data_IF_578832706273
#
_entry.id   IF_578832706273
#
_cell.length_a   1.000
_cell.length_b   1.000
_cell.length_c   1.000
_cell.angle_alpha   90.00
_cell.angle_beta   90.00
_cell.angle_gamma   90.00
#
_symmetry.space_group_name_H-M   'P 1'
#
loop_
_entity.id
_entity.type
_entity.pdbx_description
1 polymer ?
#
# COMPACT_ATOMS: atom_id res chain seq x y z
N UNK A 1 10.97 -15.68 -4.09
CA UNK A 1 10.44 -14.52 -4.43
C UNK A 1 9.73 -14.16 -2.85
N UNK A 2 10.00 -13.19 -2.66
CA UNK A 2 9.09 -12.61 -1.11
C UNK A 2 7.89 -11.73 -1.17
N UNK A 3 7.94 -11.17 -2.33
CA UNK A 3 6.69 -10.55 -3.13
C UNK A 3 6.13 -10.87 -3.97
N UNK A 4 6.63 -9.97 -5.23
CA UNK A 4 5.71 -10.38 -6.45
C UNK A 4 7.00 -9.95 -7.12
N UNK A 5 6.97 -10.32 -8.66
CA UNK A 5 7.88 -9.52 -10.28
C UNK A 5 6.88 -8.19 -10.60
N UNK A 6 7.53 -7.71 -10.61
CA UNK A 6 7.52 -5.92 -11.28
C UNK A 6 7.02 -6.28 -12.45
N UNK A 7 5.93 -5.31 -13.09
CA UNK A 7 5.36 -5.28 -14.43
C UNK A 7 6.28 -4.85 -15.62
N UNK A 8 5.83 -5.35 -16.82
CA UNK A 8 6.91 -4.89 -17.45
C UNK A 8 6.72 -3.58 -17.72
N UNK A 9 6.03 -2.63 -17.29
CA UNK A 9 5.73 -1.05 -17.38
C UNK A 9 6.82 -0.39 -16.51
N UNK A 10 6.52 -1.21 -15.03
CA UNK A 10 6.94 -1.00 -13.75
C UNK A 10 8.89 -0.66 -14.20
N UNK A 11 9.21 -1.80 -14.92
CA UNK A 11 10.22 -1.83 -15.24
C UNK A 11 11.26 -1.14 -15.96
N UNK A 12 10.18 -0.76 -16.91
CA UNK A 12 10.51 0.27 -17.99
C UNK A 12 10.86 1.40 -17.25
N UNK A 13 9.74 1.63 -16.30
CA UNK A 13 9.80 2.79 -15.70
C UNK A 13 11.23 3.23 -14.40
N UNK A 14 11.58 2.17 -13.89
CA UNK A 14 12.95 1.47 -13.15
C UNK A 14 13.93 1.20 -13.67
N UNK A 15 14.16 1.18 -15.44
CA UNK A 15 15.36 0.73 -15.91
C UNK A 15 16.91 1.17 -15.59
N UNK A 16 16.77 2.35 -15.10
CA UNK A 16 17.98 3.20 -15.09
C UNK A 16 18.34 2.33 -13.68
N UNK A 17 17.65 2.55 -12.74
CA UNK A 17 17.66 1.41 -11.46
C UNK A 17 18.17 0.01 -11.37
N UNK A 18 17.35 -0.54 -12.61
CA UNK A 18 17.58 -1.73 -12.99
C UNK A 18 19.05 -2.14 -13.40
N UNK A 19 19.46 -1.19 -14.24
CA UNK A 19 20.79 -1.05 -14.41
C UNK A 19 22.18 -0.90 -13.53
N UNK A 20 21.84 -0.13 -12.71
CA UNK A 20 22.60 -0.34 -11.19
C UNK A 20 22.50 -1.03 -10.09
N UNK A 21 21.75 -2.24 -10.33
CA UNK A 21 21.48 -3.08 -9.90
C UNK A 21 21.97 -3.75 -10.09
N UNK A 22 21.98 -4.20 -11.83
CA UNK A 22 22.91 -5.45 -12.35
C UNK A 22 24.32 -4.89 -12.21
N UNK A 23 25.37 -3.94 -12.72
CA UNK A 23 25.73 -3.19 -12.13
C UNK A 23 26.50 -3.26 -10.59
N UNK A 24 26.39 -3.47 -9.68
CA UNK A 24 26.33 -3.65 -8.35
C UNK A 24 26.60 -5.55 -8.28
N UNK A 25 25.21 -6.21 -8.62
CA UNK A 25 25.76 -7.72 -8.93
C UNK A 25 26.75 -8.30 -9.80
N UNK A 26 27.92 -7.28 -10.45
CA UNK A 26 28.47 -7.44 -11.47
C UNK A 26 27.96 -8.35 -12.95
N UNK A 27 26.79 -7.80 -13.21
CA UNK A 27 26.43 -7.99 -13.96
C UNK A 27 26.57 -6.73 -15.40
N UNK A 28 27.15 -7.10 -16.41
CA UNK A 28 27.57 -6.01 -17.41
C UNK A 28 26.00 -6.27 -18.63
N UNK A 29 26.38 -5.17 -19.56
CA UNK A 29 25.02 -5.17 -20.51
C UNK A 29 25.56 -6.45 -21.31
N UNK A 30 26.09 -6.82 -21.72
CA UNK A 30 26.60 -7.70 -22.77
C UNK A 30 26.50 -8.94 -21.60
N UNK A 31 26.67 -9.30 -20.98
CA UNK A 31 26.89 -10.25 -19.97
C UNK A 31 25.06 -10.60 -19.62
N UNK A 32 24.31 -9.20 -19.54
CA UNK A 32 22.87 -9.46 -19.14
C UNK A 32 22.31 -10.09 -20.75
N UNK A 33 22.59 -9.81 -21.93
CA UNK A 33 22.43 -9.74 -22.89
C UNK A 33 22.23 -11.06 -23.37
N UNK A 34 23.72 -11.75 -22.82
CA UNK A 34 24.05 -13.07 -23.04
C UNK A 34 23.21 -14.02 -22.13
N UNK A 35 22.80 -13.65 -20.95
CA UNK A 35 21.95 -14.15 -19.74
C UNK A 35 20.63 -14.83 -20.41
N UNK A 36 19.92 -13.80 -20.87
CA UNK A 36 18.58 -14.11 -21.40
C UNK A 36 18.82 -14.48 -22.58
N UNK A 37 19.58 -14.75 -23.30
CA UNK A 37 19.46 -15.71 -24.55
C UNK A 37 19.86 -17.53 -23.70
N UNK A 38 20.83 -17.58 -23.32
CA UNK A 38 21.70 -18.65 -22.95
C UNK A 38 20.84 -19.24 -21.43
N UNK A 39 20.35 -18.84 -20.54
CA UNK A 39 19.97 -19.00 -19.35
C UNK A 39 19.25 -17.97 -18.57
N UNK A 40 17.76 -17.85 -19.35
CA UNK A 40 16.72 -17.10 -19.15
C UNK A 40 16.53 -17.16 -17.60
N UNK A 41 16.76 -18.62 -17.01
CA UNK A 41 16.86 -18.82 -15.52
C UNK A 41 16.90 -17.96 -14.29
N UNK A 42 18.25 -17.13 -15.18
CA UNK A 42 19.05 -16.68 -13.80
C UNK A 42 18.74 -15.42 -14.19
N UNK A 43 18.21 -14.96 -15.72
CA UNK A 43 18.26 -13.66 -15.89
C UNK A 43 16.79 -13.06 -15.23
N UNK A 44 16.03 -14.34 -14.99
CA UNK A 44 14.53 -13.99 -14.46
C UNK A 44 14.70 -13.72 -13.06
N UNK A 45 15.80 -14.74 -12.05
CA UNK A 45 16.17 -14.60 -10.85
C UNK A 45 16.62 -13.48 -10.46
N UNK A 46 17.70 -12.72 -11.46
CA UNK A 46 18.24 -11.28 -11.13
C UNK A 46 17.05 -10.49 -11.10
N UNK A 47 15.32 -10.31 -12.10
CA UNK A 47 14.98 -9.75 -12.03
C UNK A 47 13.79 -9.76 -10.94
N UNK A 48 13.62 -10.99 -10.18
CA UNK A 48 12.87 -11.55 -9.03
C UNK A 48 13.35 -10.86 -7.74
N UNK A 49 15.03 -10.76 -7.76
CA UNK A 49 15.46 -9.99 -6.06
C UNK A 49 15.42 -9.09 -6.63
N UNK A 50 15.62 -8.05 -7.78
CA UNK A 50 15.66 -6.66 -8.10
C UNK A 50 14.34 -6.20 -8.09
N UNK A 51 13.34 -7.03 -7.83
CA UNK A 51 11.44 -6.79 -7.78
C UNK A 51 11.56 -6.81 -6.15
N UNK A 52 11.69 -7.89 -5.43
CA UNK A 52 11.81 -7.46 -4.43
C UNK A 52 12.62 -6.35 -3.12
N UNK A 53 14.13 -6.25 -4.18
CA UNK A 53 14.43 -5.02 -3.45
C UNK A 53 13.67 -3.94 -3.52
N UNK A 54 12.94 -3.68 -4.61
CA UNK A 54 11.88 -2.42 -4.71
C UNK A 54 11.71 -1.86 -3.94
N UNK A 55 10.07 -3.30 -3.73
CA UNK A 55 9.21 -3.58 -3.13
C UNK A 55 9.48 -3.08 -1.58
N UNK A 56 10.61 -4.17 -1.00
CA UNK A 56 10.98 -3.82 0.51
C UNK A 56 11.23 -2.43 0.63
N UNK A 57 12.10 -1.62 -0.19
CA UNK A 57 12.08 -0.16 -0.05
C UNK A 57 10.70 0.60 -0.08
N UNK A 58 9.96 0.20 -1.17
CA UNK A 58 8.31 0.82 -1.06
C UNK A 58 8.06 0.77 0.02
N UNK A 59 7.72 -0.17 0.44
CA UNK A 59 6.83 -1.04 1.56
C UNK A 59 7.20 -0.53 3.21
N UNK A 60 8.70 -0.26 3.29
CA UNK A 60 9.32 0.41 4.38
C UNK A 60 8.96 1.97 4.47
N UNK A 61 8.70 2.58 3.69
CA UNK A 61 8.11 4.18 3.11
C UNK A 61 6.84 4.24 3.59
N UNK A 62 6.21 3.21 3.63
CA UNK A 62 4.54 3.36 3.94
C UNK A 62 4.28 3.69 5.34
N UNK A 63 3.09 4.80 5.24
CA UNK A 63 3.11 4.65 6.62
C UNK A 63 1.57 4.92 6.44
N UNK A 64 0.54 5.01 5.46
CA UNK A 64 -0.64 4.82 5.68
C UNK A 64 -1.65 4.31 4.40
N UNK A 65 -2.26 3.39 4.60
CA UNK A 65 -2.78 2.78 3.79
C UNK A 65 -4.59 2.85 3.71
N UNK A 66 -5.17 2.76 2.51
CA UNK A 66 -6.86 2.67 2.75
C UNK A 66 -7.35 2.18 1.80
N UNK A 67 -8.87 1.65 2.81
CA UNK A 67 -9.56 0.56 1.38
C UNK A 67 -10.58 1.24 1.55
N UNK A 68 -11.68 1.79 0.12
CA UNK A 68 -12.92 2.35 0.29
C UNK A 68 -13.75 1.75 -0.38
N UNK A 69 -14.57 1.71 0.05
CA UNK A 69 -15.99 1.19 -0.83
C UNK A 69 -17.21 2.35 -0.29
N UNK A 70 -18.31 2.01 -1.20
CA UNK A 70 -19.58 3.54 -0.87
C UNK A 70 -19.99 3.27 -0.01
N UNK A 71 -19.77 1.97 0.66
CA UNK A 71 -20.13 2.29 2.29
C UNK A 71 -19.73 1.75 3.43
N UNK A 72 -18.59 1.52 3.48
CA UNK A 72 -17.59 1.78 4.41
C UNK A 72 -15.97 2.42 3.79
N UNK A 73 -14.97 3.13 4.28
CA UNK A 73 -13.75 3.24 4.77
C UNK A 73 -12.59 2.50 5.50
N UNK A 74 -11.97 2.25 5.70
CA UNK A 74 -10.48 1.77 6.70
C UNK A 74 -9.63 2.37 6.30
N UNK A 75 -9.24 3.23 6.94
CA UNK A 75 -7.56 3.40 6.84
C UNK A 75 -6.89 2.99 7.94
N UNK A 76 -5.58 2.92 7.55
CA UNK A 76 -4.64 1.81 8.24
C UNK A 76 -3.12 3.22 8.51
N UNK A 77 -2.91 3.23 9.89
CA UNK A 77 -2.05 4.09 10.27
C UNK A 77 -0.70 2.43 10.28
N UNK A 78 0.63 2.55 10.12
CA UNK A 78 1.04 1.30 9.75
C UNK A 78 2.52 1.92 10.70
N UNK A 79 2.62 2.02 11.68
CA UNK A 79 3.87 2.19 12.77
C UNK A 79 4.85 0.55 12.64
N UNK A 80 5.81 0.53 13.47
CA UNK A 80 6.94 -0.40 13.37
C UNK A 80 6.67 -1.50 13.74
N UNK A 81 5.58 -1.76 14.77
CA UNK A 81 5.13 -3.05 15.90
C UNK A 81 3.83 -2.90 15.30
N UNK A 82 2.72 -2.51 15.50
CA UNK A 82 1.79 -2.22 15.00
C UNK A 82 0.93 -1.38 14.01
N UNK A 83 -0.33 -1.48 13.71
CA UNK A 83 -1.12 -0.67 13.08
C UNK A 83 -1.91 -0.29 14.02
N UNK A 84 -2.21 0.63 13.47
CA UNK A 84 -4.02 1.34 13.58
C UNK A 84 -4.65 1.63 12.92
N UNK A 85 -6.47 1.05 12.96
CA UNK A 85 -7.38 1.38 11.97
C UNK A 85 -8.44 2.27 12.68
N UNK A 86 -8.87 2.86 11.51
CA UNK A 86 -9.79 3.45 11.91
C UNK A 86 -10.80 3.61 10.82
N UNK A 87 -12.26 3.05 10.87
CA UNK A 87 -12.93 2.57 9.95
C UNK A 87 -14.66 3.55 10.24
N UNK A 88 -14.85 3.80 9.25
CA UNK A 88 -16.05 5.15 9.09
C UNK A 88 -16.78 4.03 7.53
N UNK A 89 -18.27 3.80 8.62
CA UNK A 89 -18.92 2.60 7.50
C UNK A 89 -20.75 3.66 7.89
N UNK A 90 -21.28 3.45 7.01
CA UNK A 90 -22.73 3.96 6.60
C UNK A 90 -23.36 2.68 6.16
N UNK A 91 -24.84 2.79 6.84
CA UNK A 91 -25.79 2.01 6.47
C UNK A 91 -26.77 2.38 5.42
N UNK A 92 -26.74 3.98 5.23
CA UNK A 92 -27.28 4.61 4.36
C UNK A 92 -27.27 4.15 3.35
N UNK A 93 -27.95 3.97 2.15
CA UNK A 93 -27.98 3.56 0.79
C UNK A 93 -27.63 4.68 -0.37
N UNK A 94 -27.43 6.00 -0.01
CA UNK A 94 -27.37 6.91 -0.35
C UNK A 94 -26.21 7.61 -0.43
N UNK A 95 -25.49 7.09 0.69
CA UNK A 95 -24.15 7.60 1.14
C UNK A 95 -23.00 6.50 0.68
N UNK A 96 -21.81 7.47 0.10
CA UNK A 96 -20.74 7.13 -0.80
C UNK A 96 -19.86 7.54 0.22
N UNK A 97 -18.96 6.87 0.48
CA UNK A 97 -17.49 6.41 1.00
C UNK A 97 -16.62 6.24 0.24
N UNK A 98 -16.54 6.59 -0.82
CA UNK A 98 -15.56 5.96 -2.09
C UNK A 98 -14.60 6.64 -2.88
N UNK A 99 -14.52 7.81 -2.27
CA UNK A 99 -14.09 9.29 -2.25
C UNK A 99 -13.75 9.93 -1.39
N UNK A 100 -12.66 11.15 -1.48
CA UNK A 100 -12.32 11.87 -0.03
C UNK A 100 -13.54 12.80 0.10
N UNK A 101 -13.43 13.49 -1.13
CA UNK A 101 -15.18 14.43 -1.27
C UNK A 101 -16.23 13.94 -0.45
N UNK A 102 -16.82 12.57 -0.89
CA UNK A 102 -17.90 12.51 -0.24
C UNK A 102 -17.62 11.92 0.66
N UNK A 103 -17.32 11.42 1.23
CA UNK A 103 -16.83 11.51 3.37
C UNK A 103 -16.72 12.32 3.88
N UNK A 104 -15.90 13.73 3.07
CA UNK A 104 -16.16 15.04 3.42
C UNK A 104 -17.67 15.71 3.99
N UNK A 105 -18.10 15.44 2.84
CA UNK A 105 -19.56 15.63 2.65
C UNK A 105 -20.54 15.23 3.43
N UNK A 106 -20.02 13.78 3.73
CA UNK A 106 -20.82 12.99 4.90
C UNK A 106 -20.28 13.58 6.18
N UNK A 107 -19.37 13.43 6.35
CA UNK A 107 -18.91 14.26 7.88
C UNK A 107 -19.54 15.44 7.85
N UNK A 108 -19.59 16.16 7.08
CA UNK A 108 -20.57 17.75 7.65
C UNK A 108 -21.71 17.38 7.80
N UNK A 109 -22.21 16.64 6.34
CA UNK A 109 -24.19 17.00 6.87
C UNK A 109 -24.45 15.52 7.61
N UNK A 110 -24.11 14.60 7.21
CA UNK A 110 -24.59 13.78 8.30
C UNK A 110 -23.96 12.35 8.96
N UNK A 111 -23.24 13.22 9.98
CA UNK A 111 -21.89 12.73 10.94
C UNK A 111 -22.91 11.41 12.05
N UNK A 112 -24.50 11.96 12.28
CA UNK A 112 -24.94 11.21 12.68
C UNK A 112 -25.45 9.85 12.41
N UNK A 113 -25.03 9.53 11.23
CA UNK A 113 -25.39 8.62 10.25
C UNK A 113 -24.16 7.89 10.05
N UNK A 114 -23.05 8.18 10.65
CA UNK A 114 -22.11 7.00 10.06
C UNK A 114 -21.51 6.52 11.69
N UNK A 115 -20.76 5.41 11.30
CA UNK A 115 -20.32 4.62 12.59
C UNK A 115 -18.82 4.71 12.26
N UNK A 116 -18.10 4.70 13.72
CA UNK A 116 -16.57 4.77 13.83
C UNK A 116 -16.31 3.68 14.34
N UNK A 117 -15.32 3.08 13.47
CA UNK A 117 -14.80 1.93 14.53
C UNK A 117 -12.82 1.95 14.61
N UNK A 118 -12.45 2.25 15.82
CA UNK A 118 -10.58 2.37 16.04
C UNK A 118 -10.56 0.94 17.05
N UNK A 119 -9.67 0.54 16.22
CA UNK A 119 -8.57 -0.66 16.95
C UNK A 119 -7.19 -0.18 16.67
N UNK A 120 -6.48 -1.54 17.43
CA UNK A 120 -5.10 -1.53 17.07
C UNK A 120 -4.88 -2.99 17.18
N UNK A 121 -3.97 -3.39 16.18
CA UNK A 121 -3.15 -4.79 16.14
C UNK A 121 -1.74 -4.65 16.05
N UNK A 122 -0.93 -5.80 16.82
CA UNK A 122 0.10 -6.02 16.13
C UNK A 122 0.30 -6.90 14.58
N UNK A 123 1.39 -6.36 14.46
CA UNK A 123 1.54 -7.35 12.92
C UNK A 123 1.93 -8.94 13.07
N UNK A 124 1.31 -9.61 12.59
CA UNK A 124 1.20 -11.34 12.38
C UNK A 124 2.40 -11.81 12.18
N UNK A 125 2.87 -11.27 10.50
CA UNK A 125 3.97 -11.58 10.14
C UNK A 125 4.79 -9.83 10.15
N UNK A 126 5.65 -10.22 9.17
CA UNK A 126 6.48 -9.15 9.10
C UNK A 126 5.54 -8.11 7.99
N UNK A 127 6.28 -7.03 9.08
CA UNK A 127 5.40 -5.95 8.32
C UNK A 127 5.18 -5.20 7.50
N UNK A 128 6.09 -5.30 6.48
CA UNK A 128 6.18 -5.32 4.80
C UNK A 128 5.52 -6.22 4.07
N UNK A 129 5.21 -7.30 4.46
CA UNK A 129 4.94 -8.41 3.69
C UNK A 129 3.04 -8.33 4.27
N UNK A 130 2.80 -7.98 5.23
CA UNK A 130 1.37 -7.85 5.56
C UNK A 130 1.05 -6.31 4.96
N UNK A 131 2.11 -5.51 4.67
CA UNK A 131 1.49 -4.00 3.77
C UNK A 131 1.30 -4.80 2.57
N UNK A 132 2.17 -5.56 2.01
CA UNK A 132 1.92 -6.00 0.30
C UNK A 132 0.35 -6.88 0.25
N UNK A 133 0.68 -7.72 1.60
CA UNK A 133 -1.24 -8.52 1.16
C UNK A 133 -2.11 -7.87 1.12
N UNK A 134 -2.30 -6.82 2.00
CA UNK A 134 -2.96 -5.50 2.26
C UNK A 134 -3.21 -4.57 0.72
N UNK A 135 -2.41 -4.33 0.05
CA UNK A 135 -2.13 -3.46 -0.89
C UNK A 135 -2.68 -4.76 -1.85
N UNK A 136 -2.19 -5.96 -1.68
CA UNK A 136 -2.59 -6.96 -3.26
C UNK A 136 -4.11 -7.47 -3.15
N UNK A 137 -5.08 -6.76 -1.93
CA UNK A 137 -5.94 -6.68 -1.19
C UNK A 137 -6.92 -6.05 -1.70
N UNK A 138 -6.46 -4.78 -2.27
CA UNK A 138 -7.26 -3.63 -2.63
C UNK A 138 -6.45 -2.28 -2.03
N UNK A 139 -6.11 -2.83 -0.98
CA UNK A 139 -5.29 -1.03 -0.63
C UNK A 139 -4.95 -0.60 -0.92
N UNK A 140 -4.71 0.94 -0.78
CA UNK A 140 -4.38 2.31 -1.82
C UNK A 140 -4.02 3.12 -0.89
N UNK A 141 -2.51 3.57 -1.25
CA UNK A 141 -1.99 4.72 -0.93
C UNK A 141 -2.73 5.80 0.23
N UNK A 142 -2.80 6.20 1.25
CA UNK A 142 -3.10 6.99 1.78
C UNK A 142 -2.05 8.33 2.85
N UNK A 143 -2.84 8.94 3.64
CA UNK A 143 -1.99 10.28 3.58
C UNK A 143 -2.40 10.34 5.31
N UNK A 144 -1.40 11.38 6.26
CA UNK A 144 -1.22 11.73 7.40
C UNK A 144 -2.50 12.55 7.61
N UNK A 145 -2.75 13.25 6.38
CA UNK A 145 -3.80 14.11 6.35
C UNK A 145 -5.14 13.59 6.59
N UNK A 146 -5.54 12.81 5.84
CA UNK A 146 -6.46 12.11 6.09
C UNK A 146 -6.61 11.35 7.33
N UNK A 147 -5.62 10.80 8.26
CA UNK A 147 -5.99 10.11 8.99
C UNK A 147 -6.21 11.17 9.83
N UNK A 148 -5.84 12.27 10.63
CA UNK A 148 -5.93 12.63 11.36
C UNK A 148 -7.65 13.84 10.90
N UNK A 149 -7.90 14.22 9.97
CA UNK A 149 -9.37 14.55 9.56
C UNK A 149 -9.71 13.39 10.40
N UNK A 150 -10.22 11.78 10.02
CA UNK A 150 -10.82 10.98 10.95
C UNK A 150 -10.60 11.26 12.52
N UNK A 151 -9.48 11.51 13.25
CA UNK A 151 -9.03 11.29 14.37
C UNK A 151 -9.95 12.68 14.90
N UNK A 152 -10.20 13.79 14.63
CA UNK A 152 -10.65 14.90 14.93
C UNK A 152 -12.41 14.51 14.50
N UNK A 153 -12.58 13.55 13.57
CA UNK A 153 -14.28 13.61 13.52
C UNK A 153 -14.35 12.47 14.52
N UNK A 154 -14.02 11.53 15.24
CA UNK A 154 -14.08 10.55 16.03
C UNK A 154 -13.93 11.09 17.12
N UNK A 155 -13.24 11.86 17.48
CA UNK A 155 -13.31 13.02 18.98
C UNK A 155 -13.60 13.80 19.19
N UNK A 156 -14.59 14.22 18.23
CA UNK A 156 -15.76 15.27 18.46
C UNK A 156 -17.17 14.69 18.12
N UNK A 157 -17.18 13.22 18.23
CA UNK A 157 -18.43 12.33 18.19
C UNK A 157 -18.99 12.53 19.53
N UNK A 158 -20.41 12.76 19.71
CA UNK A 158 -21.07 12.36 20.81
C UNK A 158 -21.55 10.84 21.44
N UNK A 159 -20.51 11.10 22.97
CA UNK A 159 -20.39 9.68 23.48
C UNK A 159 -22.22 9.13 23.90
#
# INVERSE_FOLDING_TARGET
MKYRILSDEELAYLEDDFKQFLIVNEVHDDEWREMNKKDSEKALSLVRLFSDTVLQKVYEKVKFIEHRSPNACKVFKLGEDKMDLISIASSEKETDLSTPESIHEALVKIPEKLQFFRSTKPYIKDREMEIHDMIEGGCVNSSEAFWILLEKAISNEPK
#
